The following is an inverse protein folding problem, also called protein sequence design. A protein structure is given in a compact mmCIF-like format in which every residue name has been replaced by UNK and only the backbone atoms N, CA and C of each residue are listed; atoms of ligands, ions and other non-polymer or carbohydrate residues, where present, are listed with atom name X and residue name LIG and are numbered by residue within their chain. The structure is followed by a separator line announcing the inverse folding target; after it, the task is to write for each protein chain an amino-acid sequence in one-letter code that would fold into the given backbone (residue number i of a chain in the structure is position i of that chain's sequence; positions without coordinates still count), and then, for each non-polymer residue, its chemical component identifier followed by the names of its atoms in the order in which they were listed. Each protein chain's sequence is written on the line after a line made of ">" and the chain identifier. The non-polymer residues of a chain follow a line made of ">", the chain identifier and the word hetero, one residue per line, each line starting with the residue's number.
data_IF_335608951427
#
_entry.id   IF_335608951427
#
_cell.length_a   1.000
_cell.length_b   1.000
_cell.length_c   1.000
_cell.angle_alpha   90.00
_cell.angle_beta   90.00
_cell.angle_gamma   90.00
#
_symmetry.space_group_name_H-M   'P 1'
#
loop_
_entity.id
_entity.type
_entity.pdbx_description
1 polymer ?
#
# COMPACT_ATOMS: atom_id res chain seq x y z
N UNK A 1 -2.63 -50.02 -17.62
CA UNK A 1 -3.17 -49.45 -17.65
C UNK A 1 -2.19 -47.76 -17.06
N UNK A 2 -1.23 -46.88 -17.73
CA UNK A 2 -0.50 -45.68 -16.65
C UNK A 2 -1.12 -44.83 -17.37
N UNK A 3 -1.41 -43.88 -16.55
CA UNK A 3 -2.00 -42.24 -16.24
C UNK A 3 -0.51 -41.57 -16.96
N UNK A 4 -1.03 -40.83 -18.21
CA UNK A 4 0.20 -39.69 -18.75
C UNK A 4 0.32 -38.76 -17.41
N UNK A 5 1.09 -38.32 -16.83
CA UNK A 5 1.64 -37.04 -16.29
C UNK A 5 1.48 -35.57 -16.91
N UNK A 6 0.92 -35.02 -15.90
CA UNK A 6 0.99 -33.34 -16.87
C UNK A 6 2.10 -32.62 -16.52
N UNK A 7 2.61 -32.00 -18.38
CA UNK A 7 3.85 -31.15 -18.46
C UNK A 7 3.17 -29.68 -17.83
N UNK A 8 4.31 -29.34 -16.56
CA UNK A 8 4.32 -28.11 -16.18
C UNK A 8 4.82 -27.29 -17.23
N UNK A 9 3.56 -26.06 -17.59
CA UNK A 9 4.37 -24.84 -18.50
C UNK A 9 5.95 -24.24 -18.49
N UNK A 10 6.51 -24.65 -18.94
CA UNK A 10 8.08 -23.66 -18.73
C UNK A 10 8.38 -22.28 -19.47
N UNK A 11 8.24 -21.43 -17.87
CA UNK A 11 8.32 -19.52 -17.84
C UNK A 11 9.37 -19.49 -19.09
N UNK A 12 9.20 -18.85 -20.54
CA UNK A 12 10.38 -18.06 -21.24
C UNK A 12 10.28 -16.85 -20.18
N UNK A 13 12.00 -16.56 -20.89
CA UNK A 13 12.67 -15.43 -20.38
C UNK A 13 12.14 -13.78 -20.40
N UNK A 14 11.68 -13.19 -19.41
CA UNK A 14 11.31 -12.23 -19.50
C UNK A 14 11.78 -10.96 -19.93
N UNK A 15 12.55 -10.60 -21.26
CA UNK A 15 13.53 -9.78 -21.72
C UNK A 15 13.14 -8.53 -21.07
N UNK A 16 13.87 -8.48 -20.24
CA UNK A 16 13.74 -6.43 -19.26
C UNK A 16 14.27 -5.68 -20.96
N UNK A 17 13.57 -5.42 -21.77
CA UNK A 17 14.59 -3.74 -22.23
C UNK A 17 14.28 -2.34 -21.34
N UNK A 18 15.30 -2.39 -20.43
CA UNK A 18 15.61 -0.92 -19.81
C UNK A 18 14.91 0.40 -20.28
N UNK A 19 13.84 0.70 -19.98
CA UNK A 19 13.80 2.30 -20.75
C UNK A 19 14.87 3.00 -19.89
N UNK A 20 15.47 3.47 -20.45
CA UNK A 20 17.09 4.29 -19.93
C UNK A 20 16.82 5.63 -20.23
N UNK A 21 14.94 6.05 -19.90
CA UNK A 21 14.58 7.53 -19.67
C UNK A 21 14.45 7.91 -18.32
N UNK A 22 14.07 7.15 -17.52
CA UNK A 22 13.26 7.72 -16.40
C UNK A 22 14.32 7.54 -15.12
N UNK A 23 15.35 6.86 -14.97
CA UNK A 23 16.11 7.18 -13.75
C UNK A 23 16.83 8.75 -13.40
N UNK A 24 16.72 9.57 -13.58
CA UNK A 24 17.20 10.97 -13.83
C UNK A 24 16.17 11.37 -13.10
N UNK A 25 14.37 11.03 -13.82
CA UNK A 25 13.01 11.82 -12.88
C UNK A 25 12.80 11.25 -11.45
N UNK A 26 13.18 9.70 -11.40
CA UNK A 26 12.88 9.16 -10.11
C UNK A 26 14.11 9.52 -8.82
N UNK A 27 15.22 10.23 -9.56
CA UNK A 27 16.17 10.58 -8.43
C UNK A 27 16.17 11.94 -8.06
N UNK A 28 15.68 12.90 -9.05
CA UNK A 28 15.01 14.17 -8.66
C UNK A 28 13.90 14.14 -7.39
N UNK A 29 12.27 13.14 -7.77
CA UNK A 29 12.05 13.19 -7.11
C UNK A 29 12.13 12.37 -5.69
N UNK A 30 12.70 11.64 -5.56
CA UNK A 30 13.71 10.88 -4.45
C UNK A 30 13.66 12.33 -3.83
N UNK A 31 15.06 12.53 -4.38
CA UNK A 31 15.34 13.99 -3.17
C UNK A 31 14.23 14.87 -2.27
N UNK A 32 13.82 14.98 -3.56
CA UNK A 32 12.63 16.48 -3.06
C UNK A 32 11.73 15.49 -1.84
N UNK A 33 11.49 14.27 -2.10
CA UNK A 33 10.50 13.29 -0.99
C UNK A 33 11.21 13.27 0.08
N UNK A 34 12.51 13.06 0.23
CA UNK A 34 13.30 12.71 1.72
C UNK A 34 13.11 14.19 2.12
N UNK A 35 13.51 15.59 1.21
CA UNK A 35 13.00 16.80 1.70
C UNK A 35 12.27 17.20 2.39
N UNK A 36 10.90 16.72 1.84
CA UNK A 36 9.54 17.49 2.70
C UNK A 36 9.06 15.96 3.78
N UNK A 37 9.94 15.03 3.64
CA UNK A 37 9.42 13.53 4.71
C UNK A 37 9.75 14.60 5.99
N UNK A 38 11.29 14.48 5.98
CA UNK A 38 12.50 15.23 6.85
C UNK A 38 12.39 16.02 7.65
N UNK A 39 11.05 16.58 7.00
CA UNK A 39 10.66 18.31 7.99
C UNK A 39 9.92 17.81 9.51
N UNK A 40 9.37 16.23 9.26
CA UNK A 40 8.35 16.12 10.18
C UNK A 40 8.54 14.70 10.61
N UNK A 41 9.55 14.11 9.93
CA UNK A 41 9.65 12.46 10.01
C UNK A 41 11.08 12.51 9.80
N UNK A 42 11.91 12.13 10.96
CA UNK A 42 13.34 12.31 11.56
C UNK A 42 14.00 10.24 11.73
N UNK A 43 14.75 10.04 11.04
CA UNK A 43 15.20 8.65 11.05
C UNK A 43 15.37 7.80 10.54
N UNK A 44 14.33 8.29 9.20
CA UNK A 44 13.52 6.84 8.52
C UNK A 44 13.39 7.15 6.86
N UNK A 45 15.31 7.26 6.58
CA UNK A 45 15.16 7.21 5.03
C UNK A 45 14.99 5.81 4.41
N UNK A 46 15.56 4.92 4.84
CA UNK A 46 15.21 3.53 4.09
C UNK A 46 14.35 2.83 4.19
N UNK A 47 13.11 3.28 5.05
CA UNK A 47 11.52 3.13 5.14
C UNK A 47 10.95 4.29 3.95
N UNK A 48 11.66 5.49 3.69
CA UNK A 48 11.14 6.48 3.08
C UNK A 48 11.54 5.69 1.39
N UNK A 49 12.31 5.46 0.87
CA UNK A 49 12.87 5.08 0.21
C UNK A 49 12.36 3.83 -0.33
N UNK A 50 11.68 2.73 0.49
CA UNK A 50 11.37 1.77 0.66
C UNK A 50 9.51 1.68 0.40
N UNK A 51 8.57 3.23 0.55
CA UNK A 51 7.69 3.46 0.43
C UNK A 51 7.79 3.81 -1.34
N UNK A 52 8.83 4.56 -1.61
CA UNK A 52 8.55 5.10 -2.81
C UNK A 52 8.79 4.16 -4.09
N UNK A 53 9.73 2.83 -3.90
CA UNK A 53 9.98 1.99 -4.58
C UNK A 53 9.05 0.80 -4.54
N UNK A 54 8.18 0.72 -3.98
CA UNK A 54 6.61 -0.31 -3.49
C UNK A 54 5.69 0.87 -4.44
N UNK A 55 5.42 1.76 -4.51
CA UNK A 55 4.58 2.58 -5.22
C UNK A 55 4.71 2.72 -6.27
N UNK A 56 6.47 2.87 -7.25
CA UNK A 56 6.36 2.33 -8.24
C UNK A 56 6.51 1.31 -8.88
N UNK A 57 6.24 0.39 -7.95
CA UNK A 57 6.06 -1.44 -8.64
C UNK A 57 4.64 -1.93 -8.23
N UNK A 58 3.76 -0.83 -7.69
CA UNK A 58 2.53 -1.55 -7.34
C UNK A 58 2.51 -1.89 -6.55
N UNK A 59 3.45 -2.30 -5.32
CA UNK A 59 3.51 -3.40 -4.63
C UNK A 59 3.28 -2.67 -2.87
N UNK A 60 3.75 -3.58 -1.73
CA UNK A 60 2.99 -2.95 -0.67
C UNK A 60 4.24 -3.65 0.53
N UNK A 61 4.52 -2.60 1.30
CA UNK A 61 5.31 -2.55 2.29
C UNK A 61 4.48 -3.19 3.44
N UNK A 62 5.31 -3.94 4.09
CA UNK A 62 5.33 -4.54 5.62
C UNK A 62 5.56 -3.43 6.51
N UNK A 63 5.11 -2.51 7.53
CA UNK A 63 6.44 -1.79 8.77
C UNK A 63 6.18 -2.84 9.75
N UNK A 64 7.23 -2.95 10.46
CA UNK A 64 7.48 -3.55 11.65
C UNK A 64 8.31 -2.54 12.62
N UNK A 65 7.39 -3.30 13.71
CA UNK A 65 8.22 -2.00 14.66
C UNK A 65 7.32 -2.00 15.76
N UNK A 66 8.40 -2.02 17.43
CA UNK A 66 7.34 -1.07 18.29
C UNK A 66 6.38 -0.23 18.30
N UNK A 67 5.40 -0.26 19.26
CA UNK A 67 4.31 1.12 19.10
C UNK A 67 4.96 2.20 19.09
N UNK A 68 4.62 3.62 18.64
CA UNK A 68 5.35 4.74 18.78
C UNK A 68 6.28 5.01 17.78
N UNK A 69 6.80 4.30 16.92
CA UNK A 69 7.96 4.48 16.32
C UNK A 69 7.65 5.44 14.99
N UNK A 70 6.58 6.74 15.13
CA UNK A 70 6.20 7.66 13.81
C UNK A 70 5.49 6.67 12.78
N UNK A 71 5.22 5.15 12.59
CA UNK A 71 5.06 4.80 11.47
C UNK A 71 3.56 5.18 10.57
N UNK A 72 2.59 5.99 11.63
CA UNK A 72 1.29 6.34 10.75
C UNK A 72 1.82 7.66 10.27
N UNK A 73 2.71 8.34 11.36
CA UNK A 73 3.07 9.69 10.40
C UNK A 73 3.96 10.11 9.68
N UNK A 74 4.88 8.67 9.52
CA UNK A 74 5.27 8.39 8.16
C UNK A 74 4.99 8.23 7.36
N UNK A 75 3.30 7.44 7.05
CA UNK A 75 2.99 6.80 5.98
C UNK A 75 1.74 7.82 5.30
N UNK A 76 1.45 8.95 6.36
CA UNK A 76 0.52 9.82 6.09
C UNK A 76 1.43 11.30 5.52
N UNK A 77 2.78 11.34 6.16
CA UNK A 77 3.60 12.68 5.88
C UNK A 77 3.93 12.01 4.13
N UNK A 78 3.89 11.23 3.79
CA UNK A 78 4.93 10.27 2.49
C UNK A 78 3.99 10.66 1.70
N UNK A 79 2.38 10.21 1.77
CA UNK A 79 1.28 10.61 0.99
C UNK A 79 1.59 11.91 0.51
N UNK A 80 1.11 12.88 1.67
CA UNK A 80 0.97 14.37 1.97
C UNK A 80 2.07 15.01 0.89
N UNK A 81 3.12 14.29 0.92
CA UNK A 81 4.37 15.18 0.31
C UNK A 81 4.21 14.72 -0.85
N UNK A 82 3.72 13.88 -1.81
CA UNK A 82 3.39 13.38 -3.00
C UNK A 82 2.25 13.90 -3.21
N UNK A 83 1.36 14.65 -2.51
CA UNK A 83 0.14 14.84 -2.90
C UNK A 83 -1.15 13.71 -3.22
N UNK A 84 -0.99 12.46 -2.79
CA UNK A 84 -1.72 11.52 -3.06
C UNK A 84 -2.69 11.13 -1.96
N UNK A 85 -3.71 10.48 -2.19
CA UNK A 85 -4.94 10.53 -1.02
C UNK A 85 -4.37 9.31 -0.26
N UNK A 86 -4.46 9.71 0.79
CA UNK A 86 -4.45 8.92 1.94
C UNK A 86 -5.11 8.30 2.73
N UNK A 87 -6.17 6.89 2.63
CA UNK A 87 -6.23 6.19 3.73
C UNK A 87 -5.93 5.74 4.35
N UNK A 88 -6.70 5.21 6.23
CA UNK A 88 -6.33 4.88 7.46
C UNK A 88 -7.36 3.77 7.73
N UNK A 89 -7.14 2.46 7.89
CA UNK A 89 -7.99 1.64 8.57
C UNK A 89 -6.90 0.66 9.88
N UNK A 90 -7.76 0.85 10.84
CA UNK A 90 -7.50 0.17 11.98
C UNK A 90 -8.00 -1.16 12.22
N UNK A 91 -6.97 -2.23 12.07
CA UNK A 91 -7.59 -4.02 12.08
C UNK A 91 -7.95 -3.90 13.78
N UNK A 92 -8.97 -4.36 14.10
CA UNK A 92 -9.14 -5.28 15.35
C UNK A 92 -10.04 -6.10 15.08
N UNK A 93 -10.51 -7.02 15.75
CA UNK A 93 -10.78 -8.43 16.03
C UNK A 93 -12.35 -8.17 15.03
N UNK A 94 -13.09 -7.65 15.79
CA UNK A 94 -14.84 -7.05 15.04
C UNK A 94 -14.97 -6.38 13.50
N UNK A 95 -13.38 -6.11 13.17
CA UNK A 95 -12.96 -5.73 12.00
C UNK A 95 -14.31 -6.31 10.76
N UNK A 96 -14.97 -5.31 10.39
CA UNK A 96 -16.30 -6.34 9.21
C UNK A 96 -15.42 -6.07 7.55
N UNK A 97 -15.25 -6.48 6.65
CA UNK A 97 -15.22 -6.62 4.87
C UNK A 97 -15.48 -5.58 4.46
N UNK A 98 -16.83 -5.23 5.12
CA UNK A 98 -17.05 -3.59 4.61
C UNK A 98 -16.87 -2.70 4.94
N UNK A 99 -16.32 -2.79 6.28
CA UNK A 99 -15.74 -1.81 6.95
C UNK A 99 -14.44 -1.14 5.87
N UNK A 100 -13.76 -1.55 5.34
CA UNK A 100 -12.61 -1.62 4.56
C UNK A 100 -13.18 -1.48 2.97
N UNK A 101 -13.63 -2.40 2.17
CA UNK A 101 -14.50 -2.20 1.32
C UNK A 101 -15.40 -0.82 1.22
N UNK A 102 -15.95 -0.69 2.30
CA UNK A 102 -17.50 0.21 2.26
C UNK A 102 -18.64 -0.88 1.99
N UNK A 103 -19.62 -0.12 1.88
CA UNK A 103 -21.24 -0.76 2.07
C UNK A 103 -22.13 -0.21 1.10
N UNK A 104 -23.18 -0.16 0.67
CA UNK A 104 -24.09 0.44 0.10
C UNK A 104 -25.32 0.77 1.17
N UNK A 105 -25.27 2.17 1.20
CA UNK A 105 -26.39 2.88 2.17
C UNK A 105 -27.67 2.80 1.66
N UNK A 106 -28.95 3.58 2.48
CA UNK A 106 -30.23 3.60 1.78
C UNK A 106 -29.85 5.38 2.26
N UNK A 107 -29.98 6.22 1.18
CA UNK A 107 -30.05 8.12 1.38
C UNK A 107 -31.04 7.99 0.75
N UNK A 108 -32.20 8.78 1.57
CA UNK A 108 -33.17 9.48 0.54
C UNK A 108 -34.10 8.73 -0.10
N UNK A 109 -34.10 7.22 -0.20
CA UNK A 109 -34.96 6.55 -0.88
C UNK A 109 -34.13 5.70 -1.83
N UNK A 110 -33.13 6.62 -2.35
CA UNK A 110 -32.21 5.47 -3.10
C UNK A 110 -30.40 4.94 -2.46
N UNK A 111 -30.48 3.35 -3.38
CA UNK A 111 -29.04 3.13 -2.82
C UNK A 111 -27.94 3.81 -3.36
N UNK A 112 -27.24 3.66 -2.41
CA UNK A 112 -25.91 4.41 -2.92
C UNK A 112 -24.83 4.04 -2.42
N UNK A 113 -23.36 3.92 -3.38
CA UNK A 113 -21.93 2.88 -2.38
C UNK A 113 -21.85 4.62 -1.34
N UNK A 114 -21.47 3.88 -0.53
CA UNK A 114 -20.66 4.57 0.44
C UNK A 114 -18.72 3.96 0.31
N UNK A 115 -17.99 4.77 -0.53
CA UNK A 115 -16.54 3.87 0.03
C UNK A 115 -16.09 3.48 0.94
N UNK A 116 -15.14 2.34 1.12
CA UNK A 116 -14.78 2.33 2.67
C UNK A 116 -13.45 3.01 2.03
N UNK A 117 -12.14 2.91 3.60
CA UNK A 117 -10.77 3.35 3.17
C UNK A 117 -9.66 2.85 2.47
N UNK A 118 -10.13 1.71 1.77
CA UNK A 118 -9.00 1.39 0.54
C UNK A 118 -9.25 2.12 -0.44
N UNK A 119 -10.86 2.98 -0.92
CA UNK A 119 -10.73 4.04 -1.96
C UNK A 119 -9.54 4.90 -1.81
N UNK A 120 -8.21 4.51 -2.25
CA UNK A 120 -7.20 5.63 -1.68
C UNK A 120 -6.29 5.08 -2.54
N UNK A 121 -4.95 5.86 -2.67
CA UNK A 121 -3.45 5.71 -3.11
C UNK A 121 -2.71 5.48 -2.38
N UNK A 122 -3.03 5.69 -1.37
CA UNK A 122 -1.66 5.13 0.00
C UNK A 122 -2.72 4.58 0.95
N UNK A 123 -2.76 3.18 1.27
CA UNK A 123 -3.60 3.05 2.71
C UNK A 123 -2.46 2.10 3.86
N UNK A 124 -2.91 3.04 4.78
CA UNK A 124 -1.87 2.38 6.03
C UNK A 124 -3.04 1.64 6.53
N UNK A 125 -3.16 0.13 6.70
CA UNK A 125 -3.54 -0.54 7.61
C UNK A 125 -3.08 -1.22 8.86
N UNK A 126 -3.36 -0.41 9.99
CA UNK A 126 -2.61 -0.64 11.37
C UNK A 126 -3.15 -1.79 12.08
N UNK A 127 -2.16 -2.39 12.67
CA UNK A 127 -2.33 -3.73 13.69
C UNK A 127 -2.72 -4.64 12.86
N UNK A 128 -2.44 -4.85 11.28
CA UNK A 128 -3.21 -6.04 10.82
C UNK A 128 -3.15 -7.48 11.48
N UNK A 129 -2.32 -7.84 12.15
CA UNK A 129 -2.38 -9.13 13.25
C UNK A 129 -3.28 -8.83 14.06
N UNK A 130 -4.20 -8.33 14.19
CA UNK A 130 -5.37 -7.97 14.91
C UNK A 130 -6.64 -8.80 14.93
N UNK A 131 -7.04 -9.21 13.44
CA UNK A 131 -7.94 -9.22 12.89
C UNK A 131 -8.15 -10.96 12.76
N UNK A 132 -9.37 -11.64 12.46
CA UNK A 132 -9.17 -13.18 11.82
C UNK A 132 -8.78 -13.44 10.68
N UNK A 133 -8.08 -14.42 9.85
CA UNK A 133 -7.94 -14.39 8.47
C UNK A 133 -9.00 -14.49 7.45
N UNK A 134 -9.90 -14.27 7.84
CA UNK A 134 -10.75 -13.76 6.51
C UNK A 134 -11.52 -13.01 6.27
N UNK A 135 -11.03 -11.81 7.01
CA UNK A 135 -11.04 -10.04 7.15
C UNK A 135 -9.54 -10.02 6.38
N UNK A 136 -9.08 -10.47 6.45
CA UNK A 136 -7.31 -9.85 5.65
C UNK A 136 -6.89 -10.49 4.57
N UNK A 137 -7.80 -11.78 4.06
CA UNK A 137 -7.95 -12.29 2.72
C UNK A 137 -8.55 -11.72 1.73
#
# INVERSE_FOLDING_TARGET
>A
MAHPRPRTPRRAPVTTSTPASGAPVVGALRRRLHGEVTKVVVGQPTVTDGLLTELVVAGYLLLEGPPGTAKTLLASTFARALGIDFGRVQFTPDLLPTDVTGTVVLRDGELTFRPGPVFTSVLLADEINRTPPKTQA
#
